data_IF_952509264815
#
_entry.id   IF_952509264815
#
_cell.length_a   1.000
_cell.length_b   1.000
_cell.length_c   1.000
_cell.angle_alpha   90.00
_cell.angle_beta   90.00
_cell.angle_gamma   90.00
#
_symmetry.space_group_name_H-M   'P 1'
#
loop_
_entity.id
_entity.type
_entity.pdbx_description
1 polymer ?
#
# COMPACT_ATOMS: atom_id res chain seq x y z
N UNK A 1 -9.13 -54.38 -4.70
CA UNK A 1 -8.38 -54.17 -4.12
C UNK A 1 -8.10 -52.64 -4.22
N UNK A 2 -9.00 -51.18 -3.79
CA UNK A 2 -8.99 -50.06 -4.40
C UNK A 2 -7.52 -49.76 -3.92
N UNK A 3 -6.91 -49.08 -4.47
CA UNK A 3 -5.87 -47.79 -4.54
C UNK A 3 -6.60 -46.38 -3.44
N UNK A 4 -5.67 -46.06 -2.07
CA UNK A 4 -6.64 -44.85 -1.77
C UNK A 4 -5.81 -43.74 -2.07
N UNK A 5 -7.28 -42.98 -3.11
CA UNK A 5 -7.05 -41.80 -3.73
C UNK A 5 -6.41 -40.69 -2.65
N UNK A 6 -4.71 -40.66 -3.12
CA UNK A 6 -4.05 -39.39 -2.79
C UNK A 6 -4.88 -38.13 -2.84
N UNK A 7 -5.06 -36.96 -1.91
CA UNK A 7 -5.20 -36.27 -2.15
C UNK A 7 -4.53 -35.45 -3.00
N UNK A 8 -4.96 -34.87 -3.70
CA UNK A 8 -3.78 -34.24 -5.24
C UNK A 8 -4.02 -32.36 -4.63
N UNK A 9 -2.42 -32.60 -3.75
CA UNK A 9 -2.48 -31.37 -3.52
C UNK A 9 -1.88 -29.97 -4.56
N UNK A 10 -2.81 -29.01 -4.58
CA UNK A 10 -2.03 -28.24 -5.27
C UNK A 10 -1.18 -28.04 -5.54
N UNK A 11 -0.51 -28.05 -7.22
CA UNK A 11 0.69 -26.95 -7.46
C UNK A 11 1.11 -26.05 -6.55
N UNK A 12 2.21 -26.42 -5.91
CA UNK A 12 2.94 -25.08 -4.93
C UNK A 12 2.52 -23.79 -5.20
N UNK A 13 1.81 -23.03 -4.85
CA UNK A 13 1.44 -22.03 -4.67
C UNK A 13 3.41 -20.74 -4.52
N UNK A 14 3.74 -20.91 -5.42
CA UNK A 14 4.80 -20.03 -5.75
C UNK A 14 4.84 -19.11 -4.08
N UNK A 15 6.01 -19.60 -3.27
CA UNK A 15 5.67 -18.52 -2.35
C UNK A 15 6.46 -17.08 -2.91
N UNK A 16 4.83 -15.91 -2.79
CA UNK A 16 5.22 -14.74 -3.06
C UNK A 16 6.21 -13.90 -1.92
N UNK A 17 6.78 -13.14 -2.43
CA UNK A 17 7.79 -12.21 -1.67
C UNK A 17 7.84 -10.63 -1.78
N UNK A 18 7.59 -9.56 -0.90
CA UNK A 18 7.73 -8.80 -1.81
C UNK A 18 8.82 -8.04 -0.48
N UNK A 19 9.78 -7.36 -1.19
CA UNK A 19 11.64 -7.06 -1.23
C UNK A 19 11.98 -8.47 -0.15
N UNK A 20 12.00 -9.20 -0.19
CA UNK A 20 12.67 -10.82 0.33
C UNK A 20 12.16 -11.78 1.34
N UNK A 21 10.76 -10.63 1.62
CA UNK A 21 9.77 -11.24 3.03
C UNK A 21 8.48 -11.63 2.06
N UNK A 22 8.70 -12.62 3.09
CA UNK A 22 7.44 -13.63 2.47
C UNK A 22 5.87 -13.03 2.88
N UNK A 23 5.28 -13.09 1.52
CA UNK A 23 3.61 -12.31 1.82
C UNK A 23 2.59 -12.93 1.01
N UNK A 24 1.45 -12.48 1.39
CA UNK A 24 0.05 -13.04 0.62
C UNK A 24 -0.20 -11.98 0.08
N UNK A 25 -0.59 -11.60 -1.21
CA UNK A 25 -1.55 -10.72 -1.85
C UNK A 25 -3.08 -11.00 -1.82
N UNK A 26 -3.50 -9.88 -1.88
CA UNK A 26 -5.00 -9.45 -1.91
C UNK A 26 -5.92 -8.61 -2.51
N UNK A 27 -6.88 -8.35 -3.10
CA UNK A 27 -7.56 -7.02 -3.83
C UNK A 27 -8.38 -6.83 -2.85
N UNK A 28 -8.56 -5.02 -2.19
CA UNK A 28 -10.05 -4.39 -1.40
C UNK A 28 -10.32 -3.66 -2.46
N UNK A 29 -11.92 -3.83 -2.49
CA UNK A 29 -12.22 -2.47 -2.88
C UNK A 29 -12.60 -1.29 -2.36
N UNK A 30 -12.28 0.14 -3.06
CA UNK A 30 -12.19 0.73 -2.58
C UNK A 30 -12.22 2.11 -3.28
N UNK A 31 -13.43 2.87 -3.52
CA UNK A 31 -13.59 4.64 -3.96
C UNK A 31 -12.47 5.06 -4.44
N UNK A 32 -12.00 5.40 -2.94
CA UNK A 32 -10.26 6.35 -3.38
C UNK A 32 -9.30 5.80 -3.65
N UNK A 33 -9.13 4.36 -3.85
CA UNK A 33 -8.40 4.08 -4.93
C UNK A 33 -8.33 4.36 -5.86
N UNK A 34 -7.04 3.50 -6.78
CA UNK A 34 -6.88 3.98 -7.88
C UNK A 34 -7.78 2.86 -8.56
N UNK A 35 -8.42 2.88 -10.16
CA UNK A 35 -9.53 2.00 -10.56
C UNK A 35 -11.12 1.91 -9.36
N UNK A 36 -10.76 2.15 -8.49
CA UNK A 36 -11.36 1.92 -7.61
C UNK A 36 -11.13 0.08 -6.48
N UNK A 37 -9.88 0.14 -6.67
CA UNK A 37 -9.28 -0.96 -5.98
C UNK A 37 -8.24 -0.79 -5.33
N UNK A 38 -8.14 -1.32 -4.37
CA UNK A 38 -6.38 -1.32 -3.67
C UNK A 38 -5.84 -2.58 -3.09
N UNK A 39 -4.81 -2.89 -4.22
CA UNK A 39 -3.53 -3.90 -4.03
C UNK A 39 -3.44 -3.92 -2.76
N UNK A 40 -3.29 -5.03 -1.99
CA UNK A 40 -3.04 -5.52 -0.27
C UNK A 40 -1.80 -6.81 -0.77
N UNK A 41 -0.82 -6.33 0.06
CA UNK A 41 0.27 -6.85 0.14
C UNK A 41 0.50 -7.10 1.64
N UNK A 42 0.66 -8.46 2.14
CA UNK A 42 0.47 -8.86 4.03
C UNK A 42 1.59 -9.96 3.93
N UNK A 43 2.44 -8.71 4.72
CA UNK A 43 4.14 -9.77 4.77
C UNK A 43 3.84 -10.74 5.93
N UNK A 44 3.56 -11.85 5.67
CA UNK A 44 3.30 -13.00 6.12
C UNK A 44 3.64 -14.35 5.70
N UNK A 45 4.42 -15.33 5.80
CA UNK A 45 4.56 -16.52 5.39
C UNK A 45 3.70 -17.64 5.40
N UNK A 46 2.33 -17.22 5.93
CA UNK A 46 0.99 -18.30 6.02
C UNK A 46 0.12 -17.55 5.80
N UNK A 47 -0.93 -18.05 5.39
CA UNK A 47 -2.43 -17.91 5.83
C UNK A 47 -2.79 -17.39 7.13
N UNK A 48 -2.29 -18.09 8.32
CA UNK A 48 -2.38 -18.05 9.54
C UNK A 48 -1.92 -16.64 10.31
N UNK A 49 -1.33 -16.42 9.92
CA UNK A 49 -0.48 -14.91 9.81
C UNK A 49 -0.74 -13.85 9.41
N UNK A 50 -1.44 -14.43 8.15
CA UNK A 50 -2.04 -13.22 7.03
C UNK A 50 -3.29 -12.71 7.56
N UNK A 51 -4.07 -13.41 8.43
CA UNK A 51 -5.69 -13.06 9.10
C UNK A 51 -5.61 -11.93 10.23
N UNK A 52 -4.81 -11.71 10.99
CA UNK A 52 -4.17 -10.03 11.22
C UNK A 52 -3.87 -9.20 10.66
N UNK A 53 -3.17 -9.50 9.61
CA UNK A 53 -2.68 -8.45 8.64
C UNK A 53 -4.00 -7.84 7.77
N UNK A 54 -4.73 -9.06 7.06
CA UNK A 54 -5.78 -8.54 6.68
C UNK A 54 -7.09 -7.82 7.26
N UNK A 55 -6.70 -8.02 8.53
CA UNK A 55 -7.89 -7.10 9.60
C UNK A 55 -7.62 -5.97 9.65
N UNK A 56 -6.04 -5.86 9.70
CA UNK A 56 -5.64 -4.29 10.08
C UNK A 56 -5.62 -3.60 8.27
N UNK A 57 -5.41 -4.29 7.19
CA UNK A 57 -5.75 -3.23 6.22
C UNK A 57 -6.79 -3.12 5.77
N UNK A 58 -7.79 -3.92 6.19
CA UNK A 58 -9.30 -3.90 5.71
C UNK A 58 -9.68 -2.17 7.31
N UNK A 59 -8.91 -2.20 7.97
CA UNK A 59 -9.15 -0.61 9.43
C UNK A 59 -8.61 0.07 8.14
N UNK A 60 -7.83 0.06 8.09
CA UNK A 60 -6.40 1.33 6.89
C UNK A 60 -7.64 1.75 6.01
N UNK A 61 -7.78 0.74 5.28
CA UNK A 61 -9.30 1.38 4.24
C UNK A 61 -10.48 1.81 4.26
N UNK A 62 -10.83 1.64 5.62
CA UNK A 62 -12.31 2.85 6.21
C UNK A 62 -11.74 4.14 6.14
N UNK A 63 -10.42 4.46 6.62
CA UNK A 63 -9.93 5.77 6.69
C UNK A 63 -9.35 5.98 5.30
N UNK A 64 -8.84 5.50 4.68
CA UNK A 64 -7.84 5.70 3.45
C UNK A 64 -8.02 7.32 2.98
N UNK A 65 -8.92 7.94 2.58
CA UNK A 65 -8.92 9.34 2.61
C UNK A 65 -8.24 9.88 3.27
N UNK A 66 -8.44 9.87 4.89
CA UNK A 66 -7.77 10.30 5.58
C UNK A 66 -6.36 10.01 5.64
N UNK A 67 -5.63 8.69 5.47
CA UNK A 67 -4.01 8.63 5.21
C UNK A 67 -3.99 9.05 3.87
N UNK A 68 -4.55 9.10 2.59
CA UNK A 68 -4.51 9.54 1.41
C UNK A 68 -3.68 10.87 2.10
N UNK A 69 -4.83 11.94 2.33
CA UNK A 69 -4.27 12.83 3.10
C UNK A 69 -3.10 13.68 3.41
N UNK A 70 -2.85 13.11 4.98
CA UNK A 70 -2.11 12.47 5.62
C UNK A 70 -0.68 12.35 4.56
N UNK A 71 -0.38 11.21 4.01
CA UNK A 71 0.16 10.90 2.80
C UNK A 71 0.66 12.10 2.11
N UNK A 72 -0.28 12.83 1.19
CA UNK A 72 0.60 14.29 0.72
C UNK A 72 0.64 15.34 1.34
N UNK A 73 -0.30 15.32 2.36
CA UNK A 73 0.58 16.49 3.04
C UNK A 73 2.07 16.46 3.65
N UNK A 74 2.36 14.68 4.20
CA UNK A 74 3.43 14.29 4.51
C UNK A 74 4.93 15.07 3.58
N UNK A 75 4.49 14.32 2.07
CA UNK A 75 5.18 14.63 0.81
C UNK A 75 4.98 15.57 0.60
N UNK A 76 4.51 16.78 0.49
CA UNK A 76 4.57 18.12 0.49
C UNK A 76 5.46 18.70 0.64
N UNK A 77 5.37 18.73 2.75
CA UNK A 77 6.01 19.63 3.04
C UNK A 77 7.59 18.60 3.21
N UNK A 78 7.60 17.37 2.92
CA UNK A 78 9.24 16.98 2.71
C UNK A 78 9.84 17.97 1.49
N UNK A 79 9.02 17.74 0.31
CA UNK A 79 9.64 17.93 -0.86
C UNK A 79 9.80 19.58 -1.20
N UNK A 80 8.85 20.14 -0.93
CA UNK A 80 8.46 21.97 -0.46
C UNK A 80 9.74 22.44 -0.66
N UNK A 81 9.67 23.58 -1.65
CA UNK A 81 10.77 24.80 -1.46
C UNK A 81 10.19 26.17 -0.58
N UNK A 82 11.12 27.03 -0.17
CA UNK A 82 11.03 28.01 0.90
C UNK A 82 9.58 29.06 -0.14
N UNK A 83 9.99 28.93 -1.54
CA UNK A 83 9.08 29.56 -2.46
C UNK A 83 7.76 29.45 -2.47
N UNK A 84 7.00 28.28 -1.67
CA UNK A 84 6.05 27.08 -2.28
C UNK A 84 4.84 27.49 -0.77
N UNK A 85 3.56 27.01 -1.20
CA UNK A 85 2.93 27.00 0.35
C UNK A 85 3.01 26.40 1.11
N UNK A 86 2.90 26.60 2.42
CA UNK A 86 2.97 25.84 3.76
C UNK A 86 2.09 24.48 3.48
N UNK A 87 0.60 25.14 2.41
CA UNK A 87 -0.16 23.98 2.17
C UNK A 87 -0.44 23.48 1.10
N UNK A 88 -0.64 22.01 0.84
CA UNK A 88 -0.16 21.50 -0.65
C UNK A 88 -1.51 22.50 -1.55
N UNK A 89 -1.28 22.57 -2.84
CA UNK A 89 -2.46 23.19 -3.66
C UNK A 89 -2.91 22.07 -3.52
N UNK A 90 -4.41 22.10 -3.77
CA UNK A 90 -5.44 21.02 -4.53
C UNK A 90 -5.38 20.67 -5.66
N UNK A 91 -4.53 21.00 -6.46
CA UNK A 91 -4.42 20.12 -7.89
C UNK A 91 -2.92 18.96 -7.39
N UNK A 92 -2.46 19.41 -6.45
CA UNK A 92 -1.25 18.24 -6.18
C UNK A 92 -2.02 17.10 -5.27
N UNK A 93 -3.07 17.49 -4.53
CA UNK A 93 -4.23 16.69 -3.95
C UNK A 93 -4.33 15.57 -4.59
N UNK A 94 -5.10 16.09 -5.76
CA UNK A 94 -6.27 15.54 -6.78
C UNK A 94 -5.33 14.66 -7.28
N UNK A 95 -3.85 14.49 -7.72
CA UNK A 95 -3.00 14.43 -8.55
C UNK A 95 -2.69 12.61 -8.15
N UNK A 96 -2.80 12.49 -6.74
CA UNK A 96 -2.60 10.97 -6.89
C UNK A 96 -2.70 10.04 -6.09
N UNK A 97 -3.47 8.81 -6.50
CA UNK A 97 -4.27 7.80 -5.75
C UNK A 97 -4.05 7.06 -5.67
N UNK A 98 -4.15 6.14 -3.96
CA UNK A 98 -3.49 4.72 -3.14
C UNK A 98 -3.59 3.76 -4.23
N UNK A 99 -2.88 3.19 -4.29
CA UNK A 99 -2.17 1.82 -5.37
C UNK A 99 -2.29 0.37 -4.79
N UNK A 100 -1.32 0.72 -4.01
CA UNK A 100 -0.82 -0.54 -3.34
C UNK A 100 -0.84 0.05 -1.53
N UNK A 101 -0.96 -0.98 -0.84
CA UNK A 101 -1.21 -1.08 0.47
C UNK A 101 -0.34 -2.16 0.86
N UNK A 102 1.25 -2.01 1.97
CA UNK A 102 1.76 -3.04 2.12
C UNK A 102 1.88 -2.75 3.71
N UNK A 103 1.42 -4.34 4.41
CA UNK A 103 0.95 -3.82 5.79
C UNK A 103 2.33 -5.26 6.73
N UNK A 104 2.71 -4.57 7.39
CA UNK A 104 3.67 -5.32 8.12
C UNK A 104 3.37 -5.77 9.19
N UNK A 105 3.89 -7.09 9.94
CA UNK A 105 3.29 -7.50 11.52
C UNK A 105 3.78 -6.24 12.59
N UNK A 106 4.32 -5.44 12.83
CA UNK A 106 4.52 -4.75 13.39
C UNK A 106 3.46 -3.81 13.24
N UNK A 107 2.30 -3.87 12.77
CA UNK A 107 1.22 -2.71 12.65
C UNK A 107 1.31 -1.38 11.61
N UNK A 108 2.74 -1.11 11.47
CA UNK A 108 3.26 -0.04 10.33
C UNK A 108 2.75 -0.69 8.64
N UNK A 109 2.88 0.16 7.92
CA UNK A 109 1.89 -0.05 6.65
C UNK A 109 2.91 1.13 5.71
N UNK A 110 3.45 0.35 4.39
CA UNK A 110 3.43 1.80 3.17
C UNK A 110 2.27 1.71 2.18
N UNK A 111 1.95 2.83 2.31
CA UNK A 111 1.18 3.39 0.89
C UNK A 111 1.97 3.75 -0.70
N UNK A 112 1.47 3.11 -0.90
CA UNK A 112 1.89 3.10 -2.81
C UNK A 112 0.66 4.44 -3.21
N UNK A 113 1.25 5.39 -3.98
CA UNK A 113 -0.02 6.53 -4.58
C UNK A 113 0.98 6.75 -6.24
N UNK A 114 0.01 6.33 -6.88
CA UNK A 114 -0.18 6.43 -8.46
C UNK A 114 -0.61 8.00 -8.35
N UNK A 115 0.71 8.55 -9.24
CA UNK A 115 0.21 9.73 -10.05
C UNK A 115 -0.78 9.63 -11.22
N UNK A 116 -1.28 10.83 -11.35
CA UNK A 116 -1.88 10.90 -12.95
C UNK A 116 -1.34 10.80 -14.28
N UNK A 117 -0.25 11.40 -14.17
CA UNK A 117 0.38 11.95 -15.05
C UNK A 117 1.87 12.63 -14.16
N UNK A 118 2.68 12.63 -15.22
CA UNK A 118 4.14 13.82 -14.82
C UNK A 118 4.12 14.57 -14.66
N UNK A 119 3.39 15.58 -14.01
CA UNK A 119 2.95 17.16 -13.58
C UNK A 119 3.91 17.27 -12.14
N UNK A 120 3.67 16.28 -11.46
CA UNK A 120 4.48 16.12 -9.93
C UNK A 120 5.58 15.34 -9.89
N UNK A 121 5.46 14.18 -10.42
CA UNK A 121 6.61 13.37 -10.22
C UNK A 121 7.42 12.66 -11.60
N UNK A 122 8.53 12.12 -11.98
CA UNK A 122 8.93 11.64 -12.84
C UNK A 122 8.50 10.86 -13.67
N UNK A 123 8.36 10.61 -14.89
CA UNK A 123 7.59 9.90 -15.59
C UNK A 123 7.94 8.23 -15.03
N UNK A 124 7.08 7.05 -14.90
CA UNK A 124 7.48 5.73 -14.36
C UNK A 124 8.03 6.09 -12.76
N UNK A 125 8.14 7.06 -12.02
CA UNK A 125 8.00 7.27 -10.98
C UNK A 125 7.16 7.04 -10.02
N UNK A 126 7.18 6.75 -8.63
CA UNK A 126 5.72 7.33 -7.87
C UNK A 126 5.96 7.10 -6.70
N UNK A 127 5.64 7.86 -5.98
CA UNK A 127 6.19 8.09 -4.19
C UNK A 127 5.08 6.53 -3.63
N UNK A 128 5.98 6.26 -2.47
CA UNK A 128 5.31 5.32 -1.29
C UNK A 128 5.38 6.33 0.10
N UNK A 129 4.57 6.39 1.00
CA UNK A 129 4.68 6.81 2.19
C UNK A 129 4.60 5.57 3.27
N UNK A 130 5.60 5.23 4.49
CA UNK A 130 5.66 4.54 5.04
C UNK A 130 4.71 5.23 6.13
N UNK A 131 3.63 4.62 7.24
CA UNK A 131 3.21 4.63 8.52
C UNK A 131 3.58 4.01 9.20
N UNK A 132 3.96 4.47 10.94
CA UNK A 132 3.69 3.70 12.10
C UNK A 132 2.44 2.98 12.37
N UNK A 133 2.49 2.26 13.14
CA UNK A 133 1.37 1.66 14.00
C UNK A 133 0.32 2.72 14.28
N UNK A 134 0.57 3.76 14.79
CA UNK A 134 -0.07 4.95 15.12
C UNK A 134 -0.78 5.53 13.68
N UNK A 135 -0.87 5.08 12.55
CA UNK A 135 -0.76 5.86 11.15
C UNK A 135 -0.55 7.29 11.29
N UNK A 136 0.33 7.67 11.91
CA UNK A 136 1.44 8.83 11.48
C UNK A 136 2.59 8.36 10.29
N UNK A 137 2.58 8.77 9.72
CA UNK A 137 3.21 9.28 8.02
C UNK A 137 5.11 9.30 8.72
N UNK A 138 6.19 8.71 8.73
CA UNK A 138 7.46 8.56 9.11
C UNK A 138 8.47 8.89 8.63
N UNK A 139 7.93 8.14 6.86
CA UNK A 139 9.05 8.16 5.91
C UNK A 139 8.64 8.17 4.46
N UNK A 140 9.24 8.56 3.23
CA UNK A 140 8.91 8.26 1.94
C UNK A 140 9.98 8.26 1.35
N UNK A 141 9.56 7.04 0.19
CA UNK A 141 10.41 6.52 -1.04
C UNK A 141 9.82 7.27 -2.58
N UNK A 142 10.98 7.57 -3.32
CA UNK A 142 10.43 7.18 -4.33
C UNK A 142 10.86 5.88 -5.13
N UNK A 143 9.73 5.71 -5.80
CA UNK A 143 9.72 4.06 -6.13
C UNK A 143 9.89 3.78 -7.94
N UNK A 144 10.18 3.13 -9.06
CA UNK A 144 10.28 3.14 -10.06
C UNK A 144 9.84 1.77 -10.75
#
# INVERSE_FOLDING_TARGET
MQQPTQPHIPPDLKAYTHDDIPAQETWLDCATADQGRLRVVLLAADPQAAAPLLARARSIVRGLAVHRSAALHFLWRAERDSGEPEDPPTAFLEHFLPSDLVVSADGGYVLHLTPHDATWFMDGYWPSVKFGADDAPIAWVCES
#
